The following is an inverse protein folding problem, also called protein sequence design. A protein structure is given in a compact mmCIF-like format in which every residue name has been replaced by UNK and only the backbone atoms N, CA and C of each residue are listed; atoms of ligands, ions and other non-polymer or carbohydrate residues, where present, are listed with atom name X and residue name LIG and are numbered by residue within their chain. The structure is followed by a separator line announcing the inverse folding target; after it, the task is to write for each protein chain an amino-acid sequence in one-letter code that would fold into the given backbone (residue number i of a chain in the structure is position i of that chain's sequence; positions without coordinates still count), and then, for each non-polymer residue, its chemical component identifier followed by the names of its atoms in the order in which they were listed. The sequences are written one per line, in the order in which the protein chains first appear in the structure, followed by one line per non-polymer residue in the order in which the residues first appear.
data_IF_783718686831
#
_entry.id   IF_783718686831
#
_cell.length_a   1.000
_cell.length_b   1.000
_cell.length_c   1.000
_cell.angle_alpha   90.00
_cell.angle_beta   90.00
_cell.angle_gamma   90.00
#
_symmetry.space_group_name_H-M   'P 1'
#
loop_
_entity.id
_entity.type
_entity.pdbx_description
1 polymer ?
#
# COMPACT_ATOMS: atom_id res chain seq x y z
N UNK A 1 -44.71 -34.82 50.15
CA UNK A 1 -43.11 -34.68 50.14
C UNK A 1 -42.60 -34.25 48.75
N UNK A 2 -42.22 -33.20 48.47
CA UNK A 2 -42.17 -32.74 46.92
C UNK A 2 -40.88 -32.35 46.36
N UNK A 3 -39.27 -33.07 46.27
CA UNK A 3 -38.41 -32.84 46.19
C UNK A 3 -38.11 -32.05 44.91
N UNK A 4 -37.65 -30.80 45.42
CA UNK A 4 -37.64 -29.66 44.49
C UNK A 4 -36.37 -30.00 43.51
N UNK A 5 -35.99 -30.26 42.44
CA UNK A 5 -34.92 -30.17 41.84
C UNK A 5 -34.49 -29.16 41.39
N UNK A 6 -33.23 -28.79 42.22
CA UNK A 6 -32.47 -27.38 41.67
C UNK A 6 -31.49 -27.76 40.35
N UNK A 7 -32.29 -27.67 39.37
CA UNK A 7 -30.93 -27.22 37.99
C UNK A 7 -30.48 -26.11 38.24
N UNK A 8 -28.98 -26.22 38.73
CA UNK A 8 -27.93 -25.01 38.25
C UNK A 8 -27.50 -24.90 36.86
N UNK A 9 -28.38 -23.68 35.83
CA UNK A 9 -27.43 -23.68 34.95
C UNK A 9 -26.53 -23.32 35.02
N UNK A 10 -25.08 -23.84 34.88
CA UNK A 10 -23.94 -23.21 34.57
C UNK A 10 -23.99 -22.23 32.96
N UNK A 11 -24.12 -21.40 33.26
CA UNK A 11 -23.53 -20.46 31.99
C UNK A 11 -22.39 -20.34 32.10
N UNK A 12 -21.85 -21.11 31.45
CA UNK A 12 -20.41 -20.57 30.31
C UNK A 12 -20.33 -19.96 30.08
N UNK A 13 -19.71 -18.68 30.09
CA UNK A 13 -19.08 -17.45 29.61
C UNK A 13 -18.29 -18.19 28.52
N UNK A 14 -18.22 -18.84 27.72
CA UNK A 14 -17.30 -18.46 26.47
C UNK A 14 -16.29 -16.95 26.39
N UNK A 15 -16.11 -16.56 27.08
CA UNK A 15 -14.61 -15.34 26.91
C UNK A 15 -13.73 -16.03 25.66
N UNK A 16 -14.21 -16.18 24.52
CA UNK A 16 -13.62 -16.17 23.20
C UNK A 16 -12.65 -15.01 23.19
N UNK A 17 -11.58 -14.98 23.64
CA UNK A 17 -10.42 -14.36 22.98
C UNK A 17 -10.32 -14.19 21.65
N UNK A 18 -11.58 -13.05 20.81
CA UNK A 18 -11.59 -13.03 19.87
C UNK A 18 -10.19 -12.38 19.15
N UNK A 19 -9.09 -13.20 18.80
CA UNK A 19 -8.09 -12.63 18.59
C UNK A 19 -8.57 -12.43 16.97
N UNK A 20 -9.03 -10.90 17.05
CA UNK A 20 -9.26 -10.64 15.61
C UNK A 20 -8.60 -10.48 14.84
N UNK A 21 -8.31 -10.90 13.21
CA UNK A 21 -7.45 -10.69 12.32
C UNK A 21 -6.96 -9.52 11.84
N UNK A 22 -5.62 -9.42 12.33
CA UNK A 22 -5.39 -8.11 11.75
C UNK A 22 -5.35 -7.68 10.53
N UNK A 23 -5.62 -8.23 9.16
CA UNK A 23 -6.00 -8.10 8.24
C UNK A 23 -7.29 -7.07 7.95
N UNK A 24 -8.32 -8.03 8.91
CA UNK A 24 -9.42 -7.75 9.01
C UNK A 24 -10.07 -6.55 9.35
N UNK A 25 -8.82 -5.77 10.59
CA UNK A 25 -9.01 -4.32 11.72
C UNK A 25 -8.77 -3.73 10.07
N UNK A 26 -7.54 -3.97 9.72
CA UNK A 26 -7.24 -2.44 8.94
C UNK A 26 -8.51 -2.50 7.30
N UNK A 27 -8.83 -3.90 6.89
CA UNK A 27 -9.47 -3.88 5.87
C UNK A 27 -10.83 -3.03 5.98
N UNK A 28 -11.65 -3.58 7.77
CA UNK A 28 -12.75 -2.95 7.44
C UNK A 28 -12.62 -1.34 8.35
N UNK A 29 -11.69 -1.12 8.65
CA UNK A 29 -11.58 0.33 9.14
C UNK A 29 -11.27 1.38 7.22
N UNK A 30 -11.38 2.79 8.39
CA UNK A 30 -11.64 3.80 7.40
C UNK A 30 -10.64 4.77 7.42
N UNK A 31 -10.61 5.70 6.51
CA UNK A 31 -9.63 6.75 6.94
C UNK A 31 -10.29 8.18 6.37
N UNK A 32 -9.81 9.23 6.67
CA UNK A 32 -9.87 10.79 6.80
C UNK A 32 -10.25 11.00 5.29
N UNK A 33 -9.46 10.21 4.32
CA UNK A 33 -9.46 10.81 2.91
C UNK A 33 -10.91 10.40 2.61
N UNK A 34 -11.65 9.24 2.71
CA UNK A 34 -12.90 9.30 2.20
C UNK A 34 -13.56 7.93 3.50
N UNK A 35 -14.44 8.37 4.41
CA UNK A 35 -14.87 7.55 5.64
C UNK A 35 -16.03 6.70 4.90
N UNK A 36 -16.49 6.85 3.58
CA UNK A 36 -17.71 6.03 3.11
C UNK A 36 -17.20 5.19 2.38
N UNK A 37 -16.10 5.10 2.46
CA UNK A 37 -15.33 3.54 1.83
C UNK A 37 -14.12 2.63 2.83
N UNK A 38 -14.45 1.42 2.98
CA UNK A 38 -13.46 1.06 3.95
C UNK A 38 -12.10 0.91 3.36
N UNK A 39 -10.79 0.53 4.24
CA UNK A 39 -9.71 0.53 3.09
C UNK A 39 -9.55 -0.66 2.42
N UNK A 40 -10.65 -1.84 2.61
CA UNK A 40 -10.38 -2.86 1.94
C UNK A 40 -11.45 -2.81 0.49
N UNK A 41 -12.22 -1.78 0.96
CA UNK A 41 -13.17 -1.66 -0.45
C UNK A 41 -12.36 -0.89 -1.40
N UNK A 42 -11.62 0.37 -1.33
CA UNK A 42 -10.36 1.00 -1.58
C UNK A 42 -9.67 0.15 -2.57
N UNK A 43 -8.80 -0.43 -1.61
CA UNK A 43 -7.72 -1.07 -2.04
C UNK A 43 -7.94 -2.49 -2.94
N UNK A 44 -8.57 -2.78 -2.32
CA UNK A 44 -8.81 -4.70 -3.41
C UNK A 44 -9.71 -4.07 -4.88
N UNK A 45 -10.71 -2.79 -4.98
CA UNK A 45 -10.72 -2.29 -6.04
C UNK A 45 -10.73 -1.58 -7.33
N UNK A 46 -9.17 -0.75 -6.45
CA UNK A 46 -7.92 0.14 -7.27
C UNK A 46 -7.22 -1.09 -8.71
N UNK A 47 -8.19 0.00 -9.76
CA UNK A 47 -7.56 -1.19 -10.77
C UNK A 47 -6.57 -0.68 -11.92
N UNK A 48 -6.01 0.19 -10.85
CA UNK A 48 -4.46 0.42 -11.59
C UNK A 48 -2.93 -0.55 -10.48
N UNK A 49 -3.69 -1.33 -9.70
CA UNK A 49 -3.14 -2.66 -9.22
C UNK A 49 -3.49 -4.08 -9.18
N UNK A 50 -2.47 -4.58 -9.50
CA UNK A 50 -2.41 -5.84 -9.82
C UNK A 50 -1.82 -7.21 -8.92
N UNK A 51 -1.97 -8.02 -9.06
CA UNK A 51 -1.50 -8.74 -8.00
C UNK A 51 -1.22 -8.33 -6.72
N UNK A 52 -2.33 -8.09 -6.27
CA UNK A 52 -2.84 -7.27 -4.85
C UNK A 52 -2.43 -8.40 -4.20
N UNK A 53 -1.82 -8.21 -2.32
CA UNK A 53 -1.83 -9.29 -1.46
C UNK A 53 -1.79 -8.49 -0.14
N UNK A 54 -2.30 -8.89 0.57
CA UNK A 54 -2.61 -8.50 2.27
C UNK A 54 -2.15 -9.71 2.90
N UNK A 55 -0.57 -9.12 3.75
CA UNK A 55 -0.09 -9.92 4.45
C UNK A 55 -0.19 -9.36 5.93
N UNK A 56 -0.55 -10.16 7.13
CA UNK A 56 0.20 -9.79 8.86
C UNK A 56 1.53 -10.76 9.17
N UNK A 57 2.20 -9.38 9.69
CA UNK A 57 3.59 -9.88 10.02
C UNK A 57 3.75 -9.40 11.80
N UNK A 58 4.68 -10.21 12.52
CA UNK A 58 4.72 -9.62 13.52
C UNK A 58 6.41 -9.58 13.88
N UNK A 59 6.84 -8.22 14.11
CA UNK A 59 7.75 -8.01 13.91
C UNK A 59 8.75 -8.46 14.89
N UNK A 60 9.83 -8.11 15.01
CA UNK A 60 10.92 -8.31 16.02
C UNK A 60 10.68 -7.93 17.66
N UNK A 61 10.01 -6.67 17.25
CA UNK A 61 9.64 -5.71 18.31
C UNK A 61 8.22 -6.01 19.25
N UNK A 62 8.20 -7.12 18.50
CA UNK A 62 6.51 -7.53 18.80
C UNK A 62 5.26 -6.55 18.00
N UNK A 63 5.40 -5.61 17.54
CA UNK A 63 4.67 -4.63 16.60
C UNK A 63 3.82 -5.66 15.92
N UNK A 64 3.09 -5.73 15.71
CA UNK A 64 1.64 -6.05 14.68
C UNK A 64 1.57 -5.13 13.25
N UNK A 65 1.93 -5.56 12.35
CA UNK A 65 1.87 -5.17 10.96
C UNK A 65 1.35 -5.80 9.74
N UNK A 66 0.44 -4.61 9.70
CA UNK A 66 -0.67 -5.12 8.18
C UNK A 66 -0.07 -4.80 7.00
N UNK A 67 0.21 -5.65 6.17
CA UNK A 67 0.94 -4.86 4.60
C UNK A 67 0.46 -4.98 3.66
N UNK A 68 -0.19 -4.14 2.53
CA UNK A 68 -0.61 -4.36 1.28
C UNK A 68 0.23 -4.19 0.27
N UNK A 69 0.44 -4.85 -0.77
CA UNK A 69 1.15 -4.81 -1.71
C UNK A 69 1.25 -4.98 -2.92
N UNK A 70 1.22 -4.32 -4.57
CA UNK A 70 0.62 -4.49 -5.41
C UNK A 70 2.03 -4.44 -6.72
N UNK A 71 1.40 -4.89 -7.44
CA UNK A 71 2.18 -4.34 -8.88
C UNK A 71 1.23 -3.09 -9.80
N UNK A 72 2.07 -1.91 -10.26
CA UNK A 72 1.31 -1.27 -10.69
C UNK A 72 1.35 -0.97 -11.86
N UNK A 73 0.02 -1.39 -12.73
CA UNK A 73 -0.40 -1.35 -13.97
C UNK A 73 0.37 0.14 -14.82
N UNK A 74 0.81 -0.06 -15.88
CA UNK A 74 -0.03 1.00 -17.20
C UNK A 74 1.39 2.45 -16.51
N UNK A 75 1.91 1.70 -15.30
CA UNK A 75 3.41 2.72 -14.89
C UNK A 75 4.43 3.21 -16.35
N UNK A 76 4.78 2.50 -17.26
CA UNK A 76 5.16 2.64 -17.98
C UNK A 76 4.95 3.59 -18.82
N UNK A 77 3.46 3.35 -19.88
CA UNK A 77 2.66 4.38 -20.12
C UNK A 77 2.32 5.89 -19.67
N UNK A 78 1.98 5.67 -18.72
CA UNK A 78 1.64 6.94 -17.90
C UNK A 78 3.03 7.69 -17.58
N UNK A 79 4.28 7.18 -17.52
CA UNK A 79 5.54 8.08 -17.64
C UNK A 79 5.82 8.35 -19.17
N UNK A 80 5.52 7.11 -19.84
CA UNK A 80 6.22 8.28 -21.31
C UNK A 80 4.89 9.06 -21.58
N UNK A 81 3.64 9.32 -21.00
CA UNK A 81 2.52 10.63 -21.91
C UNK A 81 3.23 11.44 -20.56
N UNK A 82 3.55 11.62 -19.46
CA UNK A 82 4.61 12.58 -18.61
C UNK A 82 5.44 13.17 -19.59
N UNK A 83 6.26 12.82 -20.21
CA UNK A 83 7.69 12.84 -20.65
C UNK A 83 7.20 13.20 -22.40
N UNK A 84 6.54 12.95 -22.81
CA UNK A 84 6.03 13.43 -24.65
C UNK A 84 5.63 14.85 -24.74
N UNK A 85 5.69 15.11 -23.45
CA UNK A 85 5.20 16.66 -23.42
C UNK A 85 6.24 17.65 -23.03
N UNK A 86 7.21 17.04 -22.86
CA UNK A 86 8.60 17.91 -22.23
C UNK A 86 10.06 17.51 -22.39
N UNK A 87 10.59 17.45 -23.14
CA UNK A 87 12.00 17.37 -23.15
C UNK A 87 13.01 16.46 -22.65
N UNK A 88 12.27 15.51 -22.92
CA UNK A 88 13.51 13.95 -22.85
C UNK A 88 13.22 13.58 -23.59
N UNK A 89 14.84 13.08 -23.86
CA UNK A 89 15.41 12.96 -25.57
C UNK A 89 15.15 10.95 -25.78
N UNK A 90 14.79 10.60 -26.79
CA UNK A 90 14.38 9.20 -27.03
C UNK A 90 15.40 8.08 -26.28
N UNK A 91 16.86 8.77 -26.67
CA UNK A 91 17.37 7.99 -25.49
C UNK A 91 17.75 7.87 -24.58
N UNK A 92 17.64 9.15 -23.76
CA UNK A 92 17.17 9.15 -22.38
C UNK A 92 15.52 8.10 -21.86
N UNK A 93 15.20 8.09 -22.21
CA UNK A 93 13.95 7.98 -22.58
C UNK A 93 13.67 5.67 -22.18
N UNK A 94 15.31 5.57 -22.82
CA UNK A 94 15.59 3.64 -23.33
C UNK A 94 15.93 3.54 -22.09
N UNK A 95 17.11 4.67 -21.62
CA UNK A 95 17.53 3.89 -19.96
C UNK A 95 16.66 4.14 -19.32
N UNK A 96 15.10 4.84 -18.71
CA UNK A 96 14.53 4.44 -17.89
C UNK A 96 13.14 3.23 -18.13
N UNK A 97 13.63 2.56 -18.51
CA UNK A 97 12.81 0.99 -18.84
C UNK A 97 12.62 0.20 -17.46
N UNK A 98 11.22 1.01 -17.04
CA UNK A 98 11.45 0.31 -15.90
C UNK A 98 10.65 -1.08 -16.30
N UNK A 99 11.50 -2.42 -15.35
CA UNK A 99 10.48 -3.38 -15.55
C UNK A 99 8.96 -3.85 -14.51
N UNK A 100 9.25 -2.81 -13.34
CA UNK A 100 8.22 -2.99 -12.57
C UNK A 100 8.20 -2.02 -11.66
N UNK A 101 6.92 -1.95 -11.10
CA UNK A 101 7.01 -0.76 -10.31
C UNK A 101 5.87 -1.30 -8.92
N UNK A 102 6.17 -1.86 -7.85
CA UNK A 102 5.80 -2.46 -6.44
C UNK A 102 5.19 -1.12 -5.91
N UNK A 103 3.83 -1.15 -5.44
CA UNK A 103 3.26 -0.58 -4.26
C UNK A 103 3.06 -0.76 -2.82
N UNK A 104 3.31 -0.41 -2.04
CA UNK A 104 3.46 -0.86 -0.80
C UNK A 104 2.98 0.27 0.27
N UNK A 105 1.97 -0.28 1.12
CA UNK A 105 1.14 0.37 2.67
C UNK A 105 1.76 -0.45 3.42
N UNK A 106 1.92 -0.32 4.73
CA UNK A 106 2.21 -1.02 6.10
C UNK A 106 1.24 -0.29 7.02
N UNK A 107 0.24 -0.50 7.88
CA UNK A 107 -0.46 0.02 8.95
C UNK A 107 -0.34 -0.79 10.59
N UNK A 108 0.34 -0.02 10.76
CA UNK A 108 0.67 -0.76 12.26
C UNK A 108 -0.55 -0.72 13.04
N UNK A 109 -0.86 -1.94 13.88
CA UNK A 109 -2.23 -2.47 14.72
C UNK A 109 -1.75 -1.69 16.17
N UNK A 110 -2.85 -0.75 16.55
CA UNK A 110 -2.34 -0.50 17.83
C UNK A 110 -2.30 -1.24 19.21
N UNK A 111 -2.13 -0.79 20.32
CA UNK A 111 -2.21 -1.74 21.64
C UNK A 111 -3.67 -2.73 21.89
N UNK A 112 -4.20 -1.45 21.28
CA UNK A 112 -5.56 -1.54 21.65
C UNK A 112 -6.18 -2.95 20.90
N UNK A 113 -5.60 -3.27 19.96
CA UNK A 113 -6.15 -4.32 19.12
C UNK A 113 -7.64 -4.21 18.40
N UNK A 114 -7.76 -2.97 18.51
CA UNK A 114 -9.16 -2.45 17.26
C UNK A 114 -8.73 -1.04 16.14
N UNK A 115 -7.49 -0.94 16.54
CA UNK A 115 -7.39 0.66 16.03
C UNK A 115 -5.63 0.46 15.37
N UNK A 116 -5.78 0.88 13.92
CA UNK A 116 -4.38 1.56 13.57
C UNK A 116 -3.52 2.70 13.01
N UNK A 117 -2.42 2.33 12.49
CA UNK A 117 -2.02 3.80 11.63
C UNK A 117 -1.21 3.89 10.54
N UNK A 118 -1.26 4.17 9.40
CA UNK A 118 0.00 4.43 8.79
C UNK A 118 1.25 4.68 9.51
N UNK A 119 2.02 3.30 9.15
CA UNK A 119 3.63 3.02 9.30
C UNK A 119 4.14 3.65 8.57
N UNK A 120 3.96 2.76 6.86
CA UNK A 120 4.76 2.96 5.69
C UNK A 120 4.26 3.69 4.83
N UNK A 121 4.50 3.92 3.57
CA UNK A 121 4.29 4.09 2.19
C UNK A 121 5.18 4.18 1.75
N UNK A 122 5.52 2.98 0.65
CA UNK A 122 6.60 3.14 0.07
C UNK A 122 6.20 2.64 -1.35
N UNK A 123 6.88 3.24 -2.54
CA UNK A 123 7.06 2.56 -3.98
C UNK A 123 8.34 2.49 -3.99
N UNK A 124 8.34 1.04 -5.03
CA UNK A 124 9.56 0.13 -5.60
C UNK A 124 9.77 0.15 -6.84
N UNK A 125 10.48 1.02 -7.58
CA UNK A 125 10.93 0.78 -8.80
C UNK A 125 11.81 0.11 -9.12
N UNK A 126 11.87 -1.53 -9.86
CA UNK A 126 12.58 -2.17 -10.86
C UNK A 126 12.68 -1.96 -12.51
N UNK A 127 14.37 -1.81 -12.84
CA UNK A 127 14.62 -1.59 -14.32
C UNK A 127 15.14 -2.82 -14.94
N UNK A 128 15.62 -3.11 -15.79
CA UNK A 128 15.71 -4.12 -16.95
C UNK A 128 17.01 -4.92 -16.41
N UNK A 129 17.91 -3.72 -16.07
CA UNK A 129 19.16 -4.13 -15.55
C UNK A 129 19.44 -4.54 -14.03
N UNK A 130 18.16 -4.86 -13.57
CA UNK A 130 17.75 -5.36 -12.50
C UNK A 130 18.05 -4.25 -11.52
N UNK A 131 18.79 -2.75 -11.44
CA UNK A 131 18.85 -2.02 -10.45
C UNK A 131 17.27 -1.86 -9.71
N UNK A 132 17.57 -1.74 -8.29
CA UNK A 132 16.17 -1.17 -7.44
C UNK A 132 16.23 -0.05 -6.59
N UNK A 133 15.60 0.64 -6.64
CA UNK A 133 15.39 1.75 -5.79
C UNK A 133 13.93 2.10 -5.28
N UNK A 134 14.00 2.11 -4.08
CA UNK A 134 12.30 2.16 -3.05
C UNK A 134 12.73 3.69 -2.24
N UNK A 135 11.31 4.23 -2.48
CA UNK A 135 11.15 5.36 -1.87
C UNK A 135 9.53 5.75 -1.07
N UNK A 136 10.11 6.51 0.01
CA UNK A 136 8.88 6.98 1.26
C UNK A 136 7.54 7.80 -0.18
N UNK A 137 6.48 7.33 0.09
CA UNK A 137 5.62 8.07 -0.87
C UNK A 137 4.82 8.66 0.46
N UNK A 138 4.71 10.12 0.16
CA UNK A 138 3.85 10.83 1.05
C UNK A 138 1.87 10.69 0.89
N UNK A 139 1.47 10.12 2.12
CA UNK A 139 0.50 9.74 2.36
C UNK A 139 -0.92 10.44 1.59
N UNK A 140 -0.91 11.59 0.67
CA UNK A 140 -1.76 12.20 0.54
C UNK A 140 -1.93 11.50 -1.11
N UNK A 141 -0.96 10.25 -1.85
CA UNK A 141 -1.02 9.56 -2.78
C UNK A 141 -2.21 8.58 -2.35
N UNK A 142 -2.43 8.18 -1.70
CA UNK A 142 -3.83 7.75 -1.01
C UNK A 142 -5.14 7.99 -1.51
N UNK A 143 -5.21 9.15 -1.86
CA UNK A 143 -6.20 9.91 -2.50
C UNK A 143 -6.45 9.55 -3.85
N UNK A 144 -5.25 8.67 -4.49
CA UNK A 144 -5.66 8.25 -6.15
C UNK A 144 -6.34 6.95 -5.71
N UNK A 145 -6.30 6.21 -4.95
CA UNK A 145 -6.50 5.01 -4.46
C UNK A 145 -8.59 5.16 -4.20
N UNK A 146 -8.25 5.96 -3.36
CA UNK A 146 -9.69 6.17 -2.78
C UNK A 146 -10.96 6.83 -3.98
N UNK A 147 -9.92 7.41 -4.92
CA UNK A 147 -10.48 8.04 -6.34
C UNK A 147 -10.72 6.77 -7.67
N UNK A 148 -10.40 5.51 -7.24
CA UNK A 148 -10.13 4.73 -8.35
C UNK A 148 -8.98 5.43 -9.60
N UNK A 149 -8.36 6.27 -9.32
CA UNK A 149 -7.51 6.86 -10.36
C UNK A 149 -6.23 6.24 -10.70
N UNK A 150 -5.52 6.43 -11.67
CA UNK A 150 -4.05 5.83 -11.68
C UNK A 150 -2.87 7.06 -11.25
N UNK A 151 -2.04 6.06 -10.49
CA UNK A 151 -0.76 7.05 -9.57
C UNK A 151 -0.51 8.22 -10.07
N UNK A 152 -0.47 8.73 -11.64
CA UNK A 152 -0.20 10.00 -11.65
C UNK A 152 -1.09 11.00 -11.84
N UNK A 153 -1.93 10.51 -11.35
CA UNK A 153 -2.83 11.94 -11.01
C UNK A 153 -2.59 12.99 -10.71
N UNK A 154 -1.63 13.05 -9.56
CA UNK A 154 -1.09 14.21 -8.97
C UNK A 154 0.31 14.34 -9.73
N UNK A 155 0.29 15.09 -10.81
CA UNK A 155 1.46 14.69 -11.73
C UNK A 155 2.29 15.67 -11.35
N UNK A 156 2.36 16.77 -10.52
CA UNK A 156 3.63 17.35 -9.87
C UNK A 156 4.54 16.30 -8.73
N UNK A 157 3.92 16.00 -7.75
CA UNK A 157 4.51 15.14 -7.02
C UNK A 157 5.37 13.77 -7.45
N UNK A 158 4.69 12.74 -8.91
CA UNK A 158 4.88 12.02 -9.84
C UNK A 158 6.43 12.66 -10.35
N UNK A 159 6.30 13.65 -11.16
CA UNK A 159 7.53 14.09 -11.66
C UNK A 159 8.44 14.67 -10.87
N UNK A 160 8.76 15.42 -9.71
CA UNK A 160 9.30 15.36 -9.09
C UNK A 160 10.71 13.99 -8.47
N UNK A 161 9.33 13.11 -8.24
CA UNK A 161 10.32 11.96 -7.07
C UNK A 161 10.58 10.81 -8.85
N UNK A 162 10.22 11.09 -9.94
CA UNK A 162 10.64 10.19 -11.28
C UNK A 162 11.90 11.10 -11.54
N UNK A 163 11.63 12.49 -11.95
CA UNK A 163 13.20 13.47 -12.37
C UNK A 163 13.86 12.82 -11.38
N UNK A 164 13.95 13.11 -10.40
CA UNK A 164 15.16 13.02 -9.03
C UNK A 164 15.59 11.29 -9.09
N UNK A 165 14.95 10.47 -9.31
CA UNK A 165 14.88 9.42 -9.84
C UNK A 165 16.10 9.07 -11.20
N UNK A 166 15.79 9.51 -12.26
CA UNK A 166 16.20 9.39 -13.20
C UNK A 166 18.18 10.64 -12.92
N UNK A 167 17.79 11.35 -12.72
CA UNK A 167 19.16 12.25 -12.30
C UNK A 167 19.67 11.46 -11.61
N UNK A 168 19.47 10.60 -10.37
CA UNK A 168 20.12 10.02 -9.68
C UNK A 168 20.94 8.33 -10.32
N UNK A 169 20.10 8.22 -10.81
CA UNK A 169 20.66 6.73 -12.28
C UNK A 169 21.70 7.33 -12.74
N UNK A 170 21.22 8.35 -13.44
CA UNK A 170 22.50 8.77 -14.36
C UNK A 170 23.98 9.68 -13.79
N UNK A 171 23.54 9.49 -12.76
CA UNK A 171 24.78 9.86 -11.72
C UNK A 171 25.70 8.69 -11.70
N UNK A 172 24.58 7.75 -11.20
CA UNK A 172 25.57 6.48 -10.24
C UNK A 172 25.89 5.62 -11.87
N UNK A 173 25.29 5.86 -13.02
CA UNK A 173 25.61 5.37 -14.25
C UNK A 173 26.93 5.43 -14.67
N UNK A 174 27.05 6.84 -14.73
CA UNK A 174 27.91 7.81 -15.41
C UNK A 174 28.14 7.41 -16.81
N UNK A 175 26.89 7.77 -17.15
CA UNK A 175 26.45 8.03 -18.71
C UNK A 175 25.87 9.76 -18.95
N UNK A 176 27.57 10.10 -19.48
CA UNK A 176 27.61 11.33 -19.44
C UNK A 176 27.10 11.32 -21.62
#
# INVERSE_FOLDING_TARGET
MIKTIFITIIMIFFIGCFNQDPIKIVKDGTMSIDESLTIGQAFDNWEECENNKWNSIVEKNGRNIVEFNCDLKNIKSEIKTLFDNNTITKNEFSLLDLKNAQFKVRWAINTDKKSFKIDDIKITYLWMDDLEKTYNINPLFLESIYKNKPFGGHKGIYMLTFKDLADEYYKENKIV
#
